data_IF_113080087274
#
_entry.id   IF_113080087274
#
_cell.length_a   1.000
_cell.length_b   1.000
_cell.length_c   1.000
_cell.angle_alpha   90.00
_cell.angle_beta   90.00
_cell.angle_gamma   90.00
#
_symmetry.space_group_name_H-M   'P 1'
#
loop_
_entity.id
_entity.type
_entity.pdbx_description
1 polymer ?
#
# COMPACT_ATOMS: atom_id res chain seq x y z
N UNK A 1 -6.38 -15.25 -19.09
CA UNK A 1 -6.27 -14.30 -19.79
C UNK A 1 -5.35 -13.10 -19.37
N UNK A 2 -4.75 -12.63 -20.27
CA UNK A 2 -3.53 -11.49 -19.98
C UNK A 2 -4.31 -10.62 -19.48
N UNK A 3 -3.20 -9.88 -18.71
CA UNK A 3 -3.11 -8.42 -17.90
C UNK A 3 -3.04 -7.57 -18.56
N UNK A 4 -3.62 -6.12 -18.76
CA UNK A 4 -3.00 -4.49 -18.82
C UNK A 4 -3.03 -4.28 -17.62
N UNK A 5 -1.77 -3.64 -16.86
CA UNK A 5 -2.01 -3.44 -15.78
C UNK A 5 -1.99 -1.74 -16.41
N UNK A 6 -2.01 -0.82 -15.17
CA UNK A 6 -2.25 0.60 -15.22
C UNK A 6 -1.47 1.11 -13.71
N UNK A 7 -1.01 1.79 -13.87
CA UNK A 7 -0.16 2.26 -12.63
C UNK A 7 -1.03 3.87 -12.43
N UNK A 8 -1.97 4.01 -11.10
CA UNK A 8 -3.21 4.92 -10.87
C UNK A 8 -2.59 5.31 -9.23
N UNK A 9 -1.87 5.97 -9.09
CA UNK A 9 -1.30 6.28 -7.26
C UNK A 9 -2.18 6.96 -6.41
N UNK A 10 -3.17 7.83 -7.58
CA UNK A 10 -4.28 8.72 -7.12
C UNK A 10 -5.76 7.77 -6.99
N UNK A 11 -5.43 6.74 -6.58
CA UNK A 11 -6.33 5.77 -6.16
C UNK A 11 -7.58 5.82 -5.68
N UNK A 12 -6.82 6.40 -4.12
CA UNK A 12 -7.62 6.42 -2.80
C UNK A 12 -8.53 7.71 -2.83
N UNK A 13 -8.11 8.74 -3.85
CA UNK A 13 -8.71 10.15 -4.08
C UNK A 13 -10.12 10.01 -5.20
N UNK A 14 -9.26 9.32 -6.01
CA UNK A 14 -9.94 8.92 -7.35
C UNK A 14 -11.42 8.20 -7.35
N UNK A 15 -11.39 7.02 -6.62
CA UNK A 15 -12.62 6.18 -6.20
C UNK A 15 -13.61 6.92 -5.07
N UNK A 16 -13.23 7.67 -4.53
CA UNK A 16 -14.32 8.56 -3.81
C UNK A 16 -14.40 9.54 -3.73
N UNK A 17 -13.89 10.27 -5.16
CA UNK A 17 -14.60 11.13 -6.08
C UNK A 17 -15.99 10.83 -6.50
N UNK A 18 -15.35 9.15 -7.01
CA UNK A 18 -16.97 8.61 -8.19
C UNK A 18 -17.26 9.04 -9.18
N UNK A 19 -15.88 9.63 -9.78
CA UNK A 19 -16.16 10.26 -11.47
C UNK A 19 -15.17 9.60 -12.21
N UNK A 20 -15.46 9.39 -13.23
CA UNK A 20 -15.04 8.80 -14.56
C UNK A 20 -13.49 9.56 -15.65
N UNK A 21 -13.74 10.90 -14.93
CA UNK A 21 -12.98 11.46 -15.26
C UNK A 21 -12.20 12.50 -13.88
N UNK A 22 -11.17 12.18 -13.59
CA UNK A 22 -10.43 12.22 -12.59
C UNK A 22 -9.08 13.82 -12.45
N UNK A 23 -9.18 14.95 -12.35
CA UNK A 23 -8.50 16.23 -12.45
C UNK A 23 -7.22 15.63 -11.43
N UNK A 24 -6.13 15.22 -11.58
CA UNK A 24 -5.01 15.12 -10.67
C UNK A 24 -4.29 16.48 -10.30
N UNK A 25 -3.58 16.90 -8.76
CA UNK A 25 -2.97 18.29 -8.84
C UNK A 25 -1.69 18.13 -9.56
N UNK A 26 -1.05 19.04 -10.16
CA UNK A 26 0.36 18.82 -10.85
C UNK A 26 1.03 17.87 -10.44
N UNK A 27 1.64 17.86 -8.79
CA UNK A 27 2.47 16.62 -7.95
C UNK A 27 1.99 15.78 -8.37
N UNK A 28 0.59 15.04 -8.40
CA UNK A 28 -0.02 13.75 -8.41
C UNK A 28 0.17 13.29 -10.07
N UNK A 29 -0.28 14.11 -10.61
CA UNK A 29 0.16 13.49 -11.88
C UNK A 29 1.54 13.44 -12.63
N UNK A 30 2.31 13.99 -11.81
CA UNK A 30 3.87 13.70 -12.24
C UNK A 30 4.38 12.58 -11.35
N UNK A 31 3.78 12.31 -10.25
CA UNK A 31 4.01 10.91 -9.61
C UNK A 31 3.45 9.69 -10.60
N UNK A 32 1.92 9.61 -11.53
CA UNK A 32 1.38 9.06 -11.88
C UNK A 32 2.25 8.82 -13.19
N UNK A 33 2.34 9.52 -14.22
CA UNK A 33 3.80 9.59 -15.47
C UNK A 33 4.97 8.93 -14.78
N UNK A 34 5.50 9.76 -13.87
CA UNK A 34 7.12 9.15 -13.33
C UNK A 34 6.98 7.52 -12.56
N UNK A 35 5.88 6.71 -12.03
CA UNK A 35 5.66 5.61 -12.08
C UNK A 35 4.83 4.58 -12.88
N UNK A 36 4.55 5.27 -14.09
CA UNK A 36 3.85 4.62 -15.08
C UNK A 36 4.31 3.14 -15.73
N UNK A 37 5.60 2.76 -15.64
CA UNK A 37 6.37 1.53 -16.31
C UNK A 37 6.88 0.81 -14.53
N UNK A 38 5.86 1.39 -13.43
CA UNK A 38 6.88 0.47 -12.28
C UNK A 38 5.56 -1.11 -12.55
N UNK A 39 4.89 -0.88 -12.92
CA UNK A 39 4.22 -2.65 -13.13
C UNK A 39 4.79 -3.52 -13.68
N UNK A 40 5.77 -3.26 -14.73
CA UNK A 40 6.70 -4.03 -15.12
C UNK A 40 7.65 -5.17 -14.69
N UNK A 41 8.02 -4.62 -13.61
CA UNK A 41 8.22 -5.15 -11.65
C UNK A 41 7.70 -6.12 -11.06
N UNK A 42 6.38 -6.24 -11.77
CA UNK A 42 5.35 -7.62 -11.45
C UNK A 42 4.48 -8.41 -12.13
N UNK A 43 4.21 -7.80 -13.24
CA UNK A 43 3.16 -8.34 -14.72
C UNK A 43 4.73 -9.02 -14.62
N UNK A 44 3.20 -10.44 -15.78
CA UNK A 44 3.93 -11.46 -15.83
C UNK A 44 4.73 -10.94 -17.67
N UNK A 45 5.09 -12.53 -17.90
CA UNK A 45 5.69 -12.36 -19.46
C UNK A 45 4.57 -12.04 -20.48
N UNK A 46 3.66 -12.82 -20.24
CA UNK A 46 2.39 -12.17 -21.24
C UNK A 46 1.53 -11.56 -21.25
N UNK A 47 1.70 -10.28 -20.02
CA UNK A 47 1.03 -9.42 -19.51
C UNK A 47 1.68 -7.95 -20.30
N UNK A 48 0.70 -6.58 -20.27
CA UNK A 48 0.86 -5.76 -20.83
C UNK A 48 1.11 -4.26 -19.80
N UNK A 49 1.31 -3.27 -20.09
CA UNK A 49 1.96 -2.54 -19.23
C UNK A 49 1.36 -1.14 -19.76
N UNK A 50 0.36 -0.66 -19.13
CA UNK A 50 0.10 1.22 -20.47
C UNK A 50 0.45 1.78 -19.82
N UNK A 51 1.54 2.46 -20.70
CA UNK A 51 2.46 3.05 -20.92
C UNK A 51 3.43 3.41 -22.16
N UNK A 52 4.22 4.34 -21.95
CA UNK A 52 4.58 4.96 -22.70
C UNK A 52 6.49 4.93 -22.02
N UNK A 53 7.53 4.79 -22.78
CA UNK A 53 8.58 4.89 -22.47
C UNK A 53 9.90 5.49 -23.21
N UNK A 54 9.88 6.87 -23.25
CA UNK A 54 10.67 7.61 -24.54
C UNK A 54 12.60 7.32 -24.13
N UNK A 55 12.74 6.40 -23.34
CA UNK A 55 14.19 5.95 -22.68
C UNK A 55 14.08 4.78 -22.95
N UNK A 56 14.24 4.27 -24.48
CA UNK A 56 14.80 3.12 -24.87
C UNK A 56 15.86 2.88 -24.18
N UNK A 57 16.88 2.82 -24.43
CA UNK A 57 18.46 2.93 -23.83
C UNK A 57 18.14 2.34 -22.23
N UNK A 58 17.60 2.50 -21.15
CA UNK A 58 17.46 2.32 -20.09
C UNK A 58 16.50 1.43 -20.26
N UNK A 59 15.33 1.23 -20.85
CA UNK A 59 14.64 0.34 -20.90
C UNK A 59 15.19 -1.10 -21.73
N UNK A 60 15.93 -0.76 -22.66
CA UNK A 60 16.54 -1.86 -22.65
C UNK A 60 17.51 -2.56 -21.94
N UNK A 61 18.38 -2.33 -21.13
CA UNK A 61 19.70 -1.92 -20.32
C UNK A 61 18.72 -3.27 -18.90
N UNK A 62 17.54 -2.36 -18.39
CA UNK A 62 16.61 -2.76 -17.44
C UNK A 62 16.31 -4.60 -18.04
N UNK A 63 15.49 -4.60 -18.92
CA UNK A 63 15.18 -5.64 -19.92
C UNK A 63 16.09 -6.77 -19.60
N UNK A 64 17.58 -6.86 -20.39
CA UNK A 64 18.58 -7.32 -20.29
C UNK A 64 18.99 -7.90 -19.01
N UNK A 65 19.19 -7.45 -17.77
CA UNK A 65 19.54 -7.44 -16.48
C UNK A 65 18.95 -8.10 -16.05
N UNK A 66 17.74 -7.68 -15.66
CA UNK A 66 16.46 -8.39 -14.90
C UNK A 66 15.43 -9.62 -16.00
N UNK A 67 16.03 -9.67 -17.26
CA UNK A 67 14.73 -10.51 -17.93
C UNK A 67 13.45 -10.23 -18.03
N UNK A 68 13.57 -8.84 -18.00
CA UNK A 68 11.99 -8.27 -17.90
C UNK A 68 11.62 -8.42 -19.65
N UNK A 69 10.43 -9.40 -19.34
CA UNK A 69 9.89 -9.63 -20.92
C UNK A 69 8.26 -9.36 -21.29
N UNK A 70 7.67 -8.21 -20.25
CA UNK A 70 5.94 -7.38 -20.32
C UNK A 70 6.40 -6.52 -21.26
N UNK A 71 5.44 -6.26 -22.34
CA UNK A 71 5.22 -5.35 -23.19
C UNK A 71 5.04 -4.26 -22.55
N UNK A 72 5.47 -3.08 -22.50
CA UNK A 72 4.51 -1.54 -22.62
C UNK A 72 4.07 -1.42 -23.92
N UNK A 73 2.36 -0.84 -23.91
CA UNK A 73 1.86 -0.32 -24.79
C UNK A 73 0.94 0.75 -24.54
N UNK A 74 0.25 1.43 -25.91
CA UNK A 74 -0.75 2.17 -25.66
C UNK A 74 -2.29 2.25 -25.45
N UNK A 75 -2.48 0.68 -26.17
CA UNK A 75 -3.54 -0.22 -26.24
C UNK A 75 -3.57 -1.34 -26.40
N UNK A 76 -4.69 -2.28 -26.33
CA UNK A 76 -4.41 -3.59 -26.44
C UNK A 76 -5.94 -4.31 -26.71
N UNK A 77 -5.89 -5.59 -27.85
CA UNK A 77 -6.89 -5.72 -28.12
C UNK A 77 -7.76 -6.61 -27.26
N UNK A 78 -9.57 -5.91 -27.19
CA UNK A 78 -10.12 -5.90 -26.04
C UNK A 78 -10.61 -7.10 -25.63
N UNK A 79 -10.58 -8.72 -26.28
CA UNK A 79 -11.04 -10.13 -25.47
C UNK A 79 -10.03 -10.55 -25.40
N UNK A 80 -8.69 -9.78 -24.86
CA UNK A 80 -7.39 -10.59 -24.93
C UNK A 80 -7.17 -10.32 -23.58
N UNK A 81 -7.59 -8.91 -22.90
CA UNK A 81 -6.66 -8.32 -21.76
C UNK A 81 -7.81 -8.24 -20.88
N UNK A 82 -7.50 -8.49 -19.89
CA UNK A 82 -8.12 -8.12 -18.59
C UNK A 82 -7.48 -6.55 -17.48
N UNK A 83 -8.35 -5.74 -17.66
CA UNK A 83 -7.27 -4.43 -16.80
C UNK A 83 -7.28 -4.53 -15.55
N UNK A 84 -5.67 -4.68 -14.68
CA UNK A 84 -5.74 -4.31 -13.65
C UNK A 84 -4.87 -2.82 -13.07
N UNK A 85 -5.68 -2.19 -12.41
CA UNK A 85 -5.03 -1.08 -12.39
C UNK A 85 -4.61 -1.01 -10.95
N UNK A 86 -3.79 0.05 -10.46
CA UNK A 86 -2.89 -0.35 -9.18
C UNK A 86 -4.14 -0.23 -7.85
N UNK A 87 -5.27 0.53 -8.09
CA UNK A 87 -6.34 0.29 -7.85
C UNK A 87 -7.51 0.40 -8.27
N UNK A 88 -8.90 -0.03 -8.50
CA UNK A 88 -9.74 0.64 -9.06
C UNK A 88 -10.58 1.84 -8.51
N UNK A 89 -10.88 2.44 -9.36
CA UNK A 89 -11.60 3.49 -9.54
C UNK A 89 -12.28 3.72 -11.03
N UNK A 90 -13.51 4.56 -11.17
CA UNK A 90 -14.21 5.20 -12.61
C UNK A 90 -13.32 5.32 -13.46
N UNK A 91 -12.72 6.06 -12.79
CA UNK A 91 -11.23 7.00 -14.07
C UNK A 91 -10.29 5.90 -14.44
N UNK A 92 -9.59 4.88 -13.49
CA UNK A 92 -8.80 3.76 -13.59
C UNK A 92 -9.74 2.68 -14.73
N UNK A 93 -11.08 2.67 -14.47
CA UNK A 93 -11.84 1.70 -16.14
C UNK A 93 -11.91 2.36 -16.99
N UNK A 94 -12.26 3.83 -17.15
CA UNK A 94 -12.20 3.96 -17.80
C UNK A 94 -11.21 4.15 -18.97
N UNK A 95 -9.63 4.41 -18.38
CA UNK A 95 -8.74 4.52 -18.41
C UNK A 95 -8.38 3.04 -19.90
N UNK A 96 -8.44 2.19 -18.68
CA UNK A 96 -8.50 0.91 -19.30
C UNK A 96 -8.97 0.09 -20.07
N UNK A 97 -10.36 0.52 -20.16
CA UNK A 97 -11.23 0.41 -21.56
C UNK A 97 -11.17 1.17 -22.28
N UNK A 98 -10.64 2.35 -22.06
CA UNK A 98 -9.89 3.16 -23.32
C UNK A 98 -9.04 2.48 -24.41
N UNK A 99 -8.18 2.16 -23.73
CA UNK A 99 -7.27 1.82 -23.53
C UNK A 99 -7.12 0.10 -24.06
N UNK A 100 -8.51 -0.32 -24.52
CA UNK A 100 -9.49 -1.76 -24.99
C UNK A 100 -9.63 -2.75 -23.83
N UNK A 101 -8.91 -2.74 -22.55
CA UNK A 101 -9.20 -4.10 -21.85
C UNK A 101 -10.33 -4.19 -21.30
N UNK A 102 -10.58 -5.04 -20.83
CA UNK A 102 -12.00 -5.30 -20.25
C UNK A 102 -11.60 -5.07 -18.80
N UNK A 103 -13.18 -4.83 -18.25
CA UNK A 103 -13.01 -4.10 -16.85
C UNK A 103 -14.18 -4.51 -16.18
N UNK A 104 -13.97 -4.17 -14.87
CA UNK A 104 -15.06 -4.46 -13.86
C UNK A 104 -16.20 -3.37 -13.88
N UNK A 105 -17.40 -3.45 -13.60
CA UNK A 105 -18.72 -3.07 -13.72
C UNK A 105 -18.54 -2.03 -13.00
N UNK A 106 -18.96 -0.40 -13.03
CA UNK A 106 -19.48 0.36 -11.86
C UNK A 106 -19.89 -0.03 -10.59
N UNK A 107 -20.89 -0.79 -10.65
CA UNK A 107 -21.81 -1.76 -9.22
C UNK A 107 -20.48 -1.89 -8.98
N UNK A 108 -19.12 -2.38 -9.04
CA UNK A 108 -18.26 -3.37 -8.63
C UNK A 108 -17.36 -2.56 -8.35
N UNK A 109 -17.02 -1.06 -8.97
CA UNK A 109 -16.28 -0.15 -8.25
C UNK A 109 -16.91 0.77 -7.50
N UNK A 110 -17.69 0.92 -7.20
CA UNK A 110 -19.11 1.38 -5.50
C UNK A 110 -18.77 0.34 -4.45
N UNK A 111 -18.73 -1.02 -4.73
CA UNK A 111 -18.58 -1.81 -3.78
C UNK A 111 -17.11 -1.65 -3.40
N UNK A 112 -16.03 -1.35 -4.22
CA UNK A 112 -15.04 -1.41 -3.63
C UNK A 112 -14.98 -0.15 -2.98
N UNK A 113 -15.12 1.56 -3.41
CA UNK A 113 -15.40 2.23 -2.33
C UNK A 113 -15.84 2.38 -0.73
N UNK A 114 -17.20 1.25 -0.92
CA UNK A 114 -17.79 1.32 0.27
C UNK A 114 -16.61 0.46 0.92
N UNK A 115 -16.24 -0.29 0.78
CA UNK A 115 -15.01 -1.66 1.47
C UNK A 115 -13.78 -0.82 2.22
N UNK A 116 -13.14 0.33 0.86
CA UNK A 116 -12.29 0.99 1.07
C UNK A 116 -12.74 2.30 2.14
N UNK A 117 -13.75 2.35 2.64
CA UNK A 117 -14.25 3.27 4.24
C UNK A 117 -13.43 2.60 5.18
N UNK A 118 -13.16 3.43 6.02
CA UNK A 118 -11.92 2.74 7.10
C UNK A 118 -12.92 2.11 8.19
N UNK A 119 -14.08 2.42 8.71
CA UNK A 119 -14.79 1.36 9.11
C UNK A 119 -14.55 -0.28 8.87
N UNK A 120 -14.26 -0.66 8.31
CA UNK A 120 -14.27 -2.31 7.66
C UNK A 120 -12.72 -2.38 8.87
N UNK A 121 -12.46 -1.73 8.93
CA UNK A 121 -10.75 -1.95 10.70
C UNK A 121 -12.14 -2.39 11.58
N UNK A 122 -12.78 -1.88 11.96
CA UNK A 122 -13.76 -2.23 12.95
C UNK A 122 -14.24 -3.85 12.76
N UNK A 123 -14.86 -3.93 11.89
CA UNK A 123 -15.01 -5.18 11.20
C UNK A 123 -13.96 -6.30 11.74
N UNK A 124 -13.03 -5.88 11.19
CA UNK A 124 -11.55 -7.22 11.26
C UNK A 124 -11.30 -7.09 12.39
N UNK A 125 -11.04 -5.58 13.57
CA UNK A 125 -10.72 -6.17 14.67
C UNK A 125 -11.74 -6.74 15.63
N UNK A 126 -13.03 -6.54 15.64
CA UNK A 126 -14.50 -7.33 15.78
C UNK A 126 -13.86 -9.16 15.96
N UNK A 127 -13.84 -9.38 14.71
CA UNK A 127 -13.49 -10.71 14.64
C UNK A 127 -12.45 -11.32 15.05
N UNK A 128 -11.02 -10.24 15.17
CA UNK A 128 -9.89 -11.12 15.47
C UNK A 128 -9.93 -10.89 16.72
N UNK A 129 -10.69 -10.04 17.98
CA UNK A 129 -10.99 -10.04 19.20
C UNK A 129 -11.88 -11.44 19.62
N UNK A 130 -12.92 -11.97 18.70
CA UNK A 130 -13.45 -12.90 19.43
C UNK A 130 -12.77 -14.99 18.97
N UNK A 131 -11.51 -14.64 17.99
CA UNK A 131 -10.70 -15.34 17.48
C UNK A 131 -9.14 -15.63 18.22
N UNK A 132 -8.97 -14.82 18.59
CA UNK A 132 -7.99 -14.78 18.76
C UNK A 132 -7.06 -14.80 20.29
N UNK A 133 -6.46 -15.13 21.05
CA UNK A 133 -6.47 -16.08 22.63
C UNK A 133 -5.72 -14.99 22.92
N UNK A 134 -5.83 -13.76 22.49
CA UNK A 134 -4.58 -12.75 23.05
C UNK A 134 -4.96 -11.33 23.10
N UNK A 135 -4.36 -10.31 23.97
CA UNK A 135 -5.01 -9.38 24.48
C UNK A 135 -4.65 -8.68 23.06
N UNK A 136 -5.50 -7.70 22.19
CA UNK A 136 -5.35 -6.84 21.30
C UNK A 136 -5.84 -5.41 21.60
N UNK A 137 -5.83 -4.29 20.91
CA UNK A 137 -6.11 -2.93 20.77
C UNK A 137 -7.29 -2.25 21.42
N UNK A 138 -8.21 -2.03 21.76
CA UNK A 138 -9.67 -1.26 21.69
C UNK A 138 -10.08 -1.44 20.16
N UNK A 139 -10.89 -2.01 20.01
CA UNK A 139 -11.99 -1.89 18.45
C UNK A 139 -11.94 -0.33 18.11
N UNK A 140 -11.70 -0.13 17.01
CA UNK A 140 -11.81 0.96 16.98
C UNK A 140 -13.42 1.53 16.44
N UNK A 141 -13.92 2.87 16.78
CA UNK A 141 -15.01 3.57 17.36
C UNK A 141 -15.53 4.49 15.93
N UNK A 142 -16.93 3.84 15.14
CA UNK A 142 -16.98 4.71 14.71
C UNK A 142 -18.43 5.61 14.93
N UNK A 143 -17.70 7.26 14.90
CA UNK A 143 -18.76 8.16 15.76
C UNK A 143 -18.79 9.72 14.30
N UNK A 144 -20.14 9.64 14.96
CA UNK A 144 -21.09 10.64 14.06
C UNK A 144 -21.15 11.92 14.82
N UNK A 145 -20.76 11.91 16.02
CA UNK A 145 -21.41 12.67 17.28
C UNK A 145 -19.67 13.66 17.77
N UNK A 146 -19.28 14.70 17.39
CA UNK A 146 -18.37 15.76 18.94
C UNK A 146 -18.41 15.10 19.92
N UNK A 147 -19.69 14.89 20.50
CA UNK A 147 -19.60 15.21 22.48
C UNK A 147 -19.54 13.64 22.34
N UNK A 148 -19.68 12.64 21.78
CA UNK A 148 -19.03 11.01 21.47
C UNK A 148 -17.35 11.01 21.86
N UNK A 149 -17.21 11.89 21.01
CA UNK A 149 -15.57 11.77 20.83
C UNK A 149 -14.99 12.45 22.19
N UNK A 150 -16.01 13.85 22.78
CA UNK A 150 -15.62 13.85 23.62
C UNK A 150 -15.47 12.73 25.34
N UNK A 151 -16.40 12.83 25.14
CA UNK A 151 -16.71 11.63 25.77
C UNK A 151 -15.41 10.12 26.04
N UNK A 152 -14.83 10.04 24.83
CA UNK A 152 -13.98 8.71 24.52
C UNK A 152 -12.50 9.23 25.08
N UNK A 153 -12.35 10.66 24.70
CA UNK A 153 -11.30 11.15 24.95
C UNK A 153 -10.81 11.96 26.47
N UNK A 154 -11.68 11.76 26.91
CA UNK A 154 -11.65 12.09 28.65
C UNK A 154 -11.22 10.61 29.25
N UNK A 155 -11.60 9.35 28.80
CA UNK A 155 -10.83 8.41 29.16
C UNK A 155 -9.20 7.95 28.52
N UNK A 156 -9.31 8.48 27.18
CA UNK A 156 -8.01 8.02 26.85
C UNK A 156 -7.57 8.65 25.83
N UNK A 157 -6.20 9.31 25.39
CA UNK A 157 -5.49 10.05 24.00
C UNK A 157 -6.12 8.75 22.39
N UNK A 158 -6.63 9.95 21.31
CA UNK A 158 -6.88 8.72 20.47
C UNK A 158 -6.66 9.49 19.26
N UNK A 159 -6.56 8.50 18.28
CA UNK A 159 -6.21 8.84 16.96
C UNK A 159 -7.92 9.25 15.86
N UNK A 160 -7.74 10.57 15.23
CA UNK A 160 -8.92 10.32 14.96
C UNK A 160 -8.40 10.43 13.51
N UNK A 161 -9.71 9.85 12.50
CA UNK A 161 -9.61 9.21 10.76
C UNK A 161 -10.36 9.23 10.49
N UNK A 162 -10.34 10.20 8.95
CA UNK A 162 -11.68 10.54 8.19
C UNK A 162 -11.80 9.23 7.55
N UNK A 163 -12.82 9.11 7.37
CA UNK A 163 -13.57 7.55 6.46
C UNK A 163 -12.38 7.42 5.45
N UNK A 164 -12.56 8.73 4.70
CA UNK A 164 -11.47 8.69 3.46
C UNK A 164 -10.56 9.29 3.17
N UNK A 165 -9.31 9.39 3.08
CA UNK A 165 -7.86 10.19 3.51
C UNK A 165 -6.83 9.07 2.47
N UNK A 166 -6.06 10.30 1.91
CA UNK A 166 -4.97 10.03 1.30
C UNK A 166 -3.50 10.04 2.12
N UNK A 167 -2.63 9.65 2.27
CA UNK A 167 -1.20 10.21 2.70
C UNK A 167 -0.98 11.07 4.05
N UNK A 168 -2.01 10.18 5.32
CA UNK A 168 -1.99 10.96 6.32
C UNK A 168 -2.87 12.22 7.05
N UNK A 169 -3.25 12.66 5.51
CA UNK A 169 -3.83 13.98 5.61
C UNK A 169 -5.03 14.34 6.26
N UNK A 170 -5.78 13.10 6.60
CA UNK A 170 -7.47 12.72 7.57
C UNK A 170 -7.03 12.10 9.05
N UNK A 171 -5.58 12.00 9.55
CA UNK A 171 -5.43 11.28 10.66
C UNK A 171 -4.60 12.48 11.53
N UNK A 172 -5.40 12.30 13.00
CA UNK A 172 -4.60 13.55 13.84
C UNK A 172 -4.82 12.64 14.87
N UNK A 173 -3.96 12.93 16.18
CA UNK A 173 -3.61 12.97 17.63
C UNK A 173 -4.67 13.73 17.92
N UNK A 174 -5.44 13.33 19.37
CA UNK A 174 -6.24 13.95 19.55
C UNK A 174 -5.97 13.72 21.36
N UNK A 175 -5.63 14.23 22.21
CA UNK A 175 -5.43 14.29 23.78
C UNK A 175 -6.57 15.05 24.81
N UNK A 176 -6.90 15.97 23.87
CA UNK A 176 -8.09 16.68 24.63
C UNK A 176 -9.01 17.90 23.24
N UNK A 177 -10.23 17.81 23.58
CA UNK A 177 -10.98 18.30 22.71
C UNK A 177 -11.22 19.83 22.48
N UNK A 178 -10.60 20.72 22.36
CA UNK A 178 -10.34 22.14 21.88
C UNK A 178 -11.44 22.54 20.84
N UNK A 179 -11.45 23.60 20.25
CA UNK A 179 -12.58 24.18 19.06
C UNK A 179 -11.48 23.88 18.40
N UNK A 180 -10.16 23.94 18.28
CA UNK A 180 -9.84 23.84 16.63
C UNK A 180 -10.23 22.33 16.45
N UNK A 181 -9.95 21.09 17.11
CA UNK A 181 -10.40 19.79 17.49
C UNK A 181 -12.04 19.51 16.81
N UNK A 182 -12.94 20.25 17.50
CA UNK A 182 -14.47 20.42 17.01
C UNK A 182 -14.32 21.09 15.74
N UNK A 183 -13.78 22.21 14.87
CA UNK A 183 -14.28 22.68 13.77
C UNK A 183 -13.47 21.58 12.75
N UNK A 184 -12.43 20.71 13.06
CA UNK A 184 -12.22 19.75 12.20
C UNK A 184 -12.63 18.43 12.21
N UNK A 185 -12.83 17.92 13.14
CA UNK A 185 -14.23 16.95 13.57
C UNK A 185 -15.41 17.30 12.45
N UNK A 186 -16.44 17.96 12.66
CA UNK A 186 -17.39 18.97 12.24
C UNK A 186 -17.23 18.66 10.53
N UNK A 187 -15.71 19.23 10.40
CA UNK A 187 -15.44 19.61 9.05
C UNK A 187 -16.30 18.03 8.35
N UNK A 188 -14.85 17.10 8.94
CA UNK A 188 -15.20 15.54 8.56
C UNK A 188 -16.52 15.01 8.07
N UNK A 189 -17.02 15.19 9.65
CA UNK A 189 -18.79 15.15 9.58
C UNK A 189 -19.51 15.53 8.99
N UNK A 190 -19.52 16.42 8.37
CA UNK A 190 -20.35 17.69 7.31
C UNK A 190 -20.30 16.72 5.52
N UNK A 191 -18.68 16.24 5.55
CA UNK A 191 -18.12 15.72 4.21
C UNK A 191 -18.32 14.28 4.37
N UNK A 192 -18.73 13.85 5.13
CA UNK A 192 -17.87 11.86 5.17
C UNK A 192 -19.27 11.42 6.19
N UNK A 193 -20.12 11.90 6.54
CA UNK A 193 -20.86 11.40 7.58
C UNK A 193 -20.44 10.74 8.97
N UNK A 194 -19.22 10.30 9.14
CA UNK A 194 -18.21 10.12 10.37
C UNK A 194 -16.61 10.11 10.30
N UNK A 195 -16.34 10.14 11.58
CA UNK A 195 -15.01 9.45 12.02
C UNK A 195 -14.66 8.33 12.65
N UNK A 196 -13.34 7.83 12.24
CA UNK A 196 -12.72 6.48 13.62
C UNK A 196 -12.24 6.95 14.44
N UNK A 197 -12.44 6.27 15.95
CA UNK A 197 -11.58 6.80 16.73
C UNK A 197 -10.86 5.73 17.34
N UNK A 198 -9.73 5.88 17.41
CA UNK A 198 -8.92 4.59 17.83
C UNK A 198 -8.13 5.07 18.82
N UNK A 199 -7.56 4.42 19.85
CA UNK A 199 -7.01 4.79 20.91
C UNK A 199 -5.52 4.63 20.30
N UNK A 200 -4.88 5.76 21.35
CA UNK A 200 -3.97 6.19 20.54
C UNK A 200 -2.66 4.99 21.29
N UNK A 201 -1.90 4.60 20.31
CA UNK A 201 -0.61 3.64 20.60
C UNK A 201 0.73 4.32 20.69
N UNK A 202 1.69 3.88 21.73
CA UNK A 202 3.14 4.62 21.85
C UNK A 202 3.81 3.60 20.40
N UNK A 203 3.67 4.42 19.63
CA UNK A 203 4.20 3.09 18.01
C UNK A 203 5.69 3.17 17.86
N UNK A 204 6.06 1.74 18.16
CA UNK A 204 7.39 1.29 17.84
C UNK A 204 7.80 1.12 16.60
N UNK A 205 7.08 0.23 15.77
CA UNK A 205 7.00 -0.26 14.11
C UNK A 205 6.01 0.18 13.45
N UNK A 206 5.68 0.44 12.33
CA UNK A 206 4.86 0.14 11.13
C UNK A 206 5.19 -0.93 10.36
N UNK A 207 3.71 -1.87 10.05
CA UNK A 207 4.63 -2.98 9.03
C UNK A 207 2.96 -3.10 8.57
N UNK A 208 3.10 -4.10 7.36
CA UNK A 208 2.12 -4.69 7.07
C UNK A 208 2.14 -6.33 6.66
N UNK A 209 0.60 -6.96 6.85
CA UNK A 209 0.60 -7.94 5.87
C UNK A 209 0.13 -7.81 4.48
N UNK A 210 0.66 -8.42 3.33
CA UNK A 210 0.00 -8.33 2.00
C UNK A 210 -0.94 -9.64 1.60
N UNK A 211 -1.63 -9.22 1.14
CA UNK A 211 -2.28 -10.32 0.54
C UNK A 211 -3.59 -10.04 -0.58
N UNK A 212 -3.51 -11.30 -1.38
CA UNK A 212 -4.74 -11.14 -2.88
C UNK A 212 -5.88 -12.13 -2.60
N UNK A 213 -6.39 -11.15 -3.21
CA UNK A 213 -8.23 -12.01 -3.22
C UNK A 213 -7.92 -11.91 -4.55
N UNK A 214 -8.78 -13.46 -4.55
CA UNK A 214 -9.60 -14.27 -5.93
C UNK A 214 -10.31 -15.03 -5.73
N UNK A 215 -11.52 -14.74 -6.39
CA UNK A 215 -12.62 -15.56 -6.46
C UNK A 215 -13.43 -15.79 -5.10
N UNK A 216 -13.44 -14.90 -4.26
CA UNK A 216 -13.42 -14.87 -2.94
C UNK A 216 -13.07 -15.86 -1.97
N UNK A 217 -11.87 -15.80 -1.87
CA UNK A 217 -10.62 -16.70 -1.48
C UNK A 217 -9.59 -15.90 -1.23
N UNK A 218 -9.00 -15.04 -0.06
CA UNK A 218 -7.79 -14.46 0.49
C UNK A 218 -7.12 -15.17 0.86
N UNK A 219 -5.72 -15.01 0.06
CA UNK A 219 -4.10 -15.67 0.48
C UNK A 219 -3.09 -14.88 1.01
N UNK A 220 -2.59 -15.33 1.91
CA UNK A 220 -1.33 -13.93 2.67
C UNK A 220 -0.48 -14.23 1.38
N UNK A 221 0.18 -13.31 1.27
CA UNK A 221 1.51 -12.95 0.55
C UNK A 221 3.06 -13.34 1.42
N UNK A 222 2.75 -12.12 2.08
CA UNK A 222 4.25 -11.56 2.99
C UNK A 222 3.89 -10.85 4.04
N UNK A 223 5.02 -10.18 4.58
CA UNK A 223 5.05 -9.16 5.39
C UNK A 223 5.97 -7.89 4.57
N UNK A 224 5.44 -6.41 5.01
CA UNK A 224 6.00 -5.36 4.39
C UNK A 224 6.70 -4.43 5.48
N UNK A 225 7.76 -4.13 5.51
CA UNK A 225 8.10 -3.52 6.43
C UNK A 225 8.21 -1.94 5.90
N UNK A 226 7.68 -0.69 5.93
CA UNK A 226 8.00 0.66 5.87
C UNK A 226 8.09 1.64 6.65
N UNK A 227 9.14 2.26 6.84
CA UNK A 227 9.45 3.50 7.52
C UNK A 227 9.05 4.89 6.69
N UNK A 228 8.19 5.92 7.47
CA UNK A 228 8.43 7.49 6.99
C UNK A 228 9.69 8.24 6.69
N UNK A 229 9.94 9.01 5.79
CA UNK A 229 10.94 9.81 6.11
C UNK A 229 10.54 11.43 6.98
N UNK A 230 11.37 12.66 7.25
CA UNK A 230 10.88 13.48 8.13
C UNK A 230 9.64 14.36 7.71
N UNK A 231 8.65 14.08 8.78
CA UNK A 231 7.35 14.69 8.11
C UNK A 231 6.22 13.90 8.16
N UNK A 232 6.19 12.36 8.45
CA UNK A 232 5.22 11.89 8.52
C UNK A 232 5.13 11.09 7.49
N UNK A 233 5.56 11.49 5.54
CA UNK A 233 5.51 11.07 4.44
C UNK A 233 6.31 9.11 4.23
N UNK A 234 5.95 8.92 3.59
CA UNK A 234 6.30 7.48 3.08
C UNK A 234 7.73 7.45 2.47
N UNK A 235 8.62 7.08 3.45
CA UNK A 235 9.74 6.94 3.32
C UNK A 235 10.53 6.06 2.68
N UNK A 236 9.66 4.53 2.43
CA UNK A 236 10.09 3.49 1.48
C UNK A 236 10.21 2.51 2.18
N UNK A 237 10.18 1.13 1.95
CA UNK A 237 10.19 -0.48 2.28
C UNK A 237 11.68 -1.19 2.63
N UNK A 238 11.57 -1.75 3.58
CA UNK A 238 12.97 -2.80 3.85
C UNK A 238 12.53 -3.93 2.51
N UNK A 239 13.45 -4.85 2.13
CA UNK A 239 13.59 -5.10 0.72
C UNK A 239 14.18 -7.08 1.68
N UNK A 240 13.80 -7.51 2.44
CA UNK A 240 14.72 -8.67 2.82
C UNK A 240 12.94 -9.46 3.09
N UNK A 241 13.53 -11.00 3.51
CA UNK A 241 12.79 -12.36 3.17
C UNK A 241 11.85 -12.45 4.36
N UNK A 242 10.46 -12.86 4.50
CA UNK A 242 9.66 -12.82 5.14
C UNK A 242 9.96 -13.12 6.70
N UNK A 243 10.51 -14.00 6.99
CA UNK A 243 11.19 -14.67 8.38
C UNK A 243 12.27 -13.58 8.73
N UNK A 244 13.26 -12.88 7.75
CA UNK A 244 14.14 -11.34 8.50
C UNK A 244 13.11 -10.35 8.83
N UNK A 245 12.24 -10.09 8.51
CA UNK A 245 11.03 -8.94 8.51
C UNK A 245 10.25 -9.49 9.73
N UNK A 246 10.22 -10.68 10.19
CA UNK A 246 9.51 -11.57 11.15
C UNK A 246 10.58 -11.27 12.64
N UNK A 247 11.71 -11.38 12.10
CA UNK A 247 12.79 -11.07 13.15
C UNK A 247 12.83 -9.65 13.63
N UNK A 248 13.26 -8.74 12.82
CA UNK A 248 12.94 -7.83 12.90
C UNK A 248 11.63 -6.86 13.79
N UNK A 249 10.50 -7.39 13.62
CA UNK A 249 8.96 -7.09 14.42
C UNK A 249 9.33 -8.05 15.86
N UNK A 250 9.76 -9.09 15.92
CA UNK A 250 10.67 -9.74 17.23
C UNK A 250 11.47 -8.80 18.22
N UNK A 251 12.37 -8.57 17.69
CA UNK A 251 13.35 -7.32 18.03
C UNK A 251 12.42 -5.75 18.34
N UNK A 252 11.76 -5.83 17.85
CA UNK A 252 10.83 -4.54 18.11
C UNK A 252 9.86 -4.81 19.50
N UNK A 253 9.77 -6.24 19.92
CA UNK A 253 8.85 -6.75 20.64
C UNK A 253 7.45 -7.46 20.87
N UNK A 254 7.21 -7.14 18.96
CA UNK A 254 6.57 -8.53 18.81
C UNK A 254 6.29 -9.30 19.38
N UNK A 255 5.54 -10.50 19.85
CA UNK A 255 5.35 -11.69 19.75
C UNK A 255 5.43 -13.00 18.61
N UNK A 256 6.37 -13.66 18.25
CA UNK A 256 6.00 -14.06 17.33
C UNK A 256 5.03 -15.43 16.69
N UNK A 257 4.50 -15.72 17.87
CA UNK A 257 3.32 -16.27 18.16
C UNK A 257 2.03 -15.34 18.24
N UNK A 258 1.76 -14.38 18.16
CA UNK A 258 1.11 -13.74 18.19
C UNK A 258 1.08 -13.40 16.20
N UNK A 259 1.92 -13.14 15.39
CA UNK A 259 2.32 -12.86 14.32
C UNK A 259 1.83 -13.97 13.63
N UNK A 260 2.09 -15.00 14.33
CA UNK A 260 1.57 -16.29 13.31
C UNK A 260 0.03 -16.79 13.52
N UNK A 261 -0.56 -16.07 14.66
CA UNK A 261 -2.00 -16.41 14.92
C UNK A 261 -2.35 -15.58 14.25
N UNK A 262 -2.41 -14.41 13.95
CA UNK A 262 -2.98 -13.10 13.21
C UNK A 262 -3.02 -13.33 11.60
N UNK A 263 -1.12 -13.92 11.04
CA UNK A 263 -1.46 -14.51 10.03
C UNK A 263 -1.92 -15.17 9.33
N UNK A 264 -2.73 -16.86 10.25
CA UNK A 264 -3.79 -17.67 10.12
C UNK A 264 -4.97 -17.37 9.91
N UNK A 265 -5.32 -16.14 10.97
CA UNK A 265 -7.19 -16.66 11.01
C UNK A 265 -7.19 -14.94 10.51
N UNK A 266 -6.42 -13.89 9.63
CA UNK A 266 -6.83 -12.90 9.22
C UNK A 266 -7.22 -12.77 7.96
N UNK A 267 -6.96 -14.15 6.96
CA UNK A 267 -7.84 -14.62 5.26
C UNK A 267 -9.06 -14.85 5.70
N UNK A 268 -9.56 -15.59 6.46
CA UNK A 268 -10.63 -16.19 6.51
C UNK A 268 -11.36 -15.13 6.92
N UNK A 269 -10.76 -14.08 7.73
CA UNK A 269 -12.22 -12.93 8.50
C UNK A 269 -12.01 -11.72 7.46
N UNK A 270 -11.04 -11.54 6.20
CA UNK A 270 -10.62 -11.15 5.11
C UNK A 270 -11.88 -11.24 4.12
N UNK A 271 -11.56 -12.47 3.56
CA UNK A 271 -12.46 -13.15 2.62
C UNK A 271 -14.45 -13.10 3.32
N UNK A 272 -14.61 -13.25 4.49
CA UNK A 272 -15.75 -13.38 5.05
C UNK A 272 -16.47 -11.57 4.51
N UNK A 273 -15.34 -10.32 4.84
CA UNK A 273 -15.65 -9.05 5.08
C UNK A 273 -15.67 -8.91 3.73
N UNK A 274 -14.51 -9.24 2.60
CA UNK A 274 -14.78 -8.69 1.64
C UNK A 274 -15.13 -9.27 0.38
N UNK A 275 -15.32 -10.82 0.37
CA UNK A 275 -15.85 -11.54 -0.52
C UNK A 275 -15.52 -11.29 -1.99
N UNK A 276 -16.95 -11.47 -2.69
CA UNK A 276 -16.60 -11.40 -4.31
C UNK A 276 -16.40 -9.77 -4.60
N UNK A 277 -16.37 -9.14 -3.46
CA UNK A 277 -16.40 -7.56 -3.90
C UNK A 277 -14.85 -6.85 -4.20
N UNK A 278 -14.04 -7.30 -4.59
CA UNK A 278 -12.58 -7.03 -4.56
C UNK A 278 -11.57 -8.18 -5.10
N UNK A 279 -10.79 -7.89 -6.29
CA UNK A 279 -9.99 -9.22 -6.54
C UNK A 279 -8.45 -8.03 -7.15
N UNK A 280 -7.31 -8.97 -6.53
CA UNK A 280 -6.21 -8.14 -6.70
C UNK A 280 -5.38 -8.12 -5.35
N UNK A 281 -4.29 -7.67 -5.31
CA UNK A 281 -3.11 -7.22 -4.12
C UNK A 281 -3.74 -6.46 -3.21
N UNK A 282 -3.81 -6.71 -1.95
CA UNK A 282 -3.89 -5.83 -0.86
C UNK A 282 -3.09 -5.76 0.24
N UNK A 283 -3.04 -4.56 0.91
CA UNK A 283 -2.19 -4.49 2.29
C UNK A 283 -3.45 -4.60 3.68
N UNK A 284 -3.05 -4.72 4.62
CA UNK A 284 -3.40 -4.17 5.85
C UNK A 284 -2.38 -3.98 6.76
N UNK A 285 -1.96 -2.68 6.91
CA UNK A 285 -1.33 -1.96 7.74
C UNK A 285 -1.51 -2.40 9.40
N UNK A 286 -0.58 -2.16 9.93
CA UNK A 286 -0.18 -2.97 11.02
C UNK A 286 0.85 -2.11 11.83
N UNK A 287 1.03 -2.33 13.04
CA UNK A 287 1.91 -1.45 13.84
C UNK A 287 2.02 -1.98 15.27
N UNK A 288 3.39 -2.32 15.83
CA UNK A 288 3.97 -2.80 17.10
C UNK A 288 4.06 -1.72 18.07
N UNK A 289 3.33 -1.83 19.17
CA UNK A 289 3.64 -0.53 20.29
C UNK A 289 4.87 -0.89 20.68
N UNK A 290 5.66 0.10 21.91
CA UNK A 290 6.20 0.02 22.52
C UNK A 290 6.55 -1.21 23.86
N UNK A 291 5.10 -1.20 23.92
CA UNK A 291 5.08 -2.53 24.83
C UNK A 291 5.00 -3.76 24.13
N UNK A 292 4.91 -3.94 22.68
CA UNK A 292 4.94 -4.91 22.59
C UNK A 292 3.75 -5.52 21.81
N UNK A 293 2.83 -4.63 21.84
CA UNK A 293 1.42 -4.96 21.56
C UNK A 293 1.26 -4.90 19.47
N UNK A 294 0.11 -5.87 19.04
CA UNK A 294 0.62 -5.94 17.96
C UNK A 294 -1.11 -5.17 17.84
N UNK A 295 -1.13 -3.63 17.14
CA UNK A 295 -2.31 -3.53 16.59
C UNK A 295 -2.49 -4.19 15.14
N UNK A 296 -3.36 -5.58 14.60
CA UNK A 296 -3.32 -5.88 13.58
C UNK A 296 -4.20 -5.57 12.56
N UNK A 297 -4.72 -4.45 12.59
CA UNK A 297 -5.60 -3.80 11.29
C UNK A 297 -5.70 -2.37 11.78
N UNK A 298 -5.32 -1.30 11.32
CA UNK A 298 -5.21 -0.27 11.37
C UNK A 298 -5.50 0.68 9.92
N UNK A 299 -5.43 0.21 9.23
CA UNK A 299 -5.30 -0.14 7.62
C UNK A 299 -6.09 -0.95 6.96
N UNK A 300 -7.33 -1.02 5.94
CA UNK A 300 -7.37 -1.92 4.70
C UNK A 300 -6.91 -1.19 3.41
N UNK A 301 -6.28 -1.64 2.68
CA UNK A 301 -5.52 -0.71 1.43
C UNK A 301 -5.49 -1.66 0.08
N UNK A 302 -7.24 -1.72 -0.22
CA UNK A 302 -7.18 -2.61 -1.50
C UNK A 302 -7.22 -2.33 -3.29
N UNK A 303 -5.76 -2.23 -3.09
CA UNK A 303 -4.88 -2.01 -3.86
C UNK A 303 -3.35 -2.41 -3.96
N UNK A 304 -2.83 -2.96 -5.41
CA UNK A 304 -1.32 -2.97 -5.39
C UNK A 304 -0.33 -2.27 -4.37
N UNK A 305 -0.64 -2.11 -2.92
CA UNK A 305 0.68 -1.31 -2.20
C UNK A 305 1.69 -1.09 -2.31
N UNK A 306 2.58 -0.27 -2.13
CA UNK A 306 4.07 0.14 -2.33
C UNK A 306 4.73 -1.16 -1.50
N UNK A 307 4.20 -1.70 -0.24
CA UNK A 307 4.89 -3.05 0.19
C UNK A 307 4.70 -4.15 -1.14
N UNK A 308 3.65 -4.31 -1.82
CA UNK A 308 3.43 -5.15 -2.55
C UNK A 308 4.43 -5.41 -3.95
N UNK A 309 4.59 -3.97 -3.94
CA UNK A 309 5.70 -3.72 -5.11
C UNK A 309 7.04 -4.48 -4.47
N UNK A 310 7.80 -4.21 -3.40
CA UNK A 310 8.65 -4.51 -2.56
C UNK A 310 8.62 -6.19 -2.33
N UNK A 311 7.57 -6.69 -2.05
CA UNK A 311 7.74 -7.88 -1.66
C UNK A 311 7.98 -8.53 -3.08
N UNK A 312 7.41 -8.36 -4.53
CA UNK A 312 7.72 -8.54 -5.77
C UNK A 312 8.98 -8.21 -6.32
N UNK A 313 9.77 -7.17 -5.61
CA UNK A 313 11.03 -6.90 -5.87
C UNK A 313 11.80 -7.74 -5.33
N UNK A 314 11.49 -8.02 -3.72
CA UNK A 314 12.58 -9.54 -3.19
C UNK A 314 12.72 -10.37 -3.68
N UNK A 315 11.45 -10.72 -3.91
CA UNK A 315 11.11 -12.23 -4.34
C UNK A 315 11.74 -12.42 -6.04
N UNK A 316 11.24 -11.96 -6.65
CA UNK A 316 11.69 -11.79 -8.32
C UNK A 316 13.48 -11.26 -8.65
N UNK A 317 13.79 -10.41 -7.67
CA UNK A 317 15.46 -9.25 -8.60
C UNK A 317 15.95 -9.32 -7.32
N UNK A 318 15.92 -9.18 -5.94
CA UNK A 318 17.21 -9.30 -4.94
C UNK A 318 16.99 -11.01 -5.19
N UNK A 319 18.95 -10.71 -4.91
CA UNK A 319 19.15 -11.92 -4.11
C UNK A 319 19.26 -12.70 -2.66
N UNK A 320 18.35 -13.60 -2.71
CA UNK A 320 18.21 -14.25 -1.25
C UNK A 320 18.81 -13.71 0.02
N UNK A 321 21.06 -13.82 -0.02
CA UNK A 321 21.31 -13.22 0.54
C UNK A 321 21.52 -11.74 0.78
N UNK A 322 21.22 -10.75 0.04
CA UNK A 322 20.65 -9.10 -0.11
C UNK A 322 19.65 -9.30 0.54
N UNK A 323 20.42 -8.09 1.24
CA UNK A 323 19.12 -6.80 1.66
C UNK A 323 19.07 -5.79 1.38
N UNK A 324 17.99 -4.50 1.19
CA UNK A 324 17.80 -3.70 0.20
C UNK A 324 16.91 -2.55 1.06
N UNK A 325 16.36 -1.41 0.21
CA UNK A 325 15.71 -1.21 0.49
C UNK A 325 14.63 -0.39 -0.88
N UNK A 326 13.27 -0.20 -0.88
CA UNK A 326 12.59 0.87 -1.87
C UNK A 326 12.48 1.91 -1.48
N UNK A 327 12.76 2.69 -2.01
CA UNK A 327 12.27 4.24 -2.21
C UNK A 327 11.50 4.52 -3.31
N UNK A 328 10.70 5.52 -2.87
CA UNK A 328 10.34 7.20 -3.62
C UNK A 328 10.49 8.35 -3.36
N UNK A 329 11.62 8.64 -4.26
CA UNK A 329 12.61 9.97 -3.86
C UNK A 329 11.71 10.62 -4.99
N UNK A 330 12.22 12.42 -4.91
CA UNK A 330 11.99 13.23 -5.16
C UNK A 330 13.61 13.87 -5.74
N UNK A 331 13.59 14.02 -7.04
CA UNK A 331 14.67 14.61 -7.81
C UNK A 331 16.09 13.47 -7.82
N UNK A 332 17.25 13.40 -8.63
CA UNK A 332 18.00 12.18 -9.10
C UNK A 332 18.64 12.62 -7.31
N UNK A 333 18.73 11.13 -7.02
CA UNK A 333 19.29 10.71 -5.64
C UNK A 333 20.77 10.90 -5.93
N UNK A 334 21.91 10.78 -5.14
CA UNK A 334 23.52 10.78 -4.86
C UNK A 334 23.41 9.91 -5.40
N UNK A 335 24.75 10.46 -5.90
CA UNK A 335 25.42 8.90 -6.79
C UNK A 335 25.62 7.33 -6.22
N UNK A 336 24.78 6.90 -6.28
CA UNK A 336 25.00 5.28 -5.45
C UNK A 336 26.19 4.59 -6.69
N UNK A 337 26.29 3.16 -5.54
CA UNK A 337 27.16 2.66 -6.63
C UNK A 337 26.42 1.92 -7.50
N UNK A 338 26.92 1.48 -8.67
CA UNK A 338 26.61 1.13 -10.06
C UNK A 338 25.87 -0.53 -9.57
N UNK A 339 25.03 -1.07 -10.14
CA UNK A 339 24.05 -2.22 -9.94
C UNK A 339 25.04 -3.20 -10.04
N UNK A 340 25.32 -4.56 -9.15
CA UNK A 340 25.73 -5.46 -9.68
C UNK A 340 24.39 -6.33 -9.87
N UNK A 341 24.65 -6.93 -10.82
CA UNK A 341 23.32 -8.18 -11.28
C UNK A 341 23.94 -8.97 -11.45
N UNK A 342 22.97 -10.58 -11.16
CA UNK A 342 23.47 -11.99 -11.62
C UNK A 342 21.92 -12.81 -11.54
N UNK A 343 22.22 -13.29 -12.32
CA UNK A 343 21.26 -14.58 -12.45
C UNK A 343 19.85 -13.29 -12.19
N UNK A 344 19.32 -12.84 -13.15
CA UNK A 344 18.50 -11.74 -13.50
C UNK A 344 17.92 -10.85 -11.71
N UNK A 345 19.38 -11.15 -10.36
CA UNK A 345 19.00 -10.59 -9.42
C UNK A 345 19.64 -9.56 -9.11
N UNK A 346 19.42 -8.43 -8.37
CA UNK A 346 20.51 -7.16 -8.15
C UNK A 346 20.96 -8.09 -6.47
N UNK A 347 22.55 -8.04 -6.35
CA UNK A 347 23.53 -8.52 -5.30
C UNK A 347 23.75 -7.31 -4.63
N UNK A 348 24.10 -5.66 -5.28
CA UNK A 348 24.47 -5.13 -4.78
C UNK A 348 24.29 -3.72 -5.47
N UNK A 349 24.30 -2.59 -5.23
CA UNK A 349 24.14 -1.28 -5.93
C UNK A 349 22.80 -0.89 -6.11
N UNK A 350 22.87 0.13 -6.84
CA UNK A 350 21.36 0.63 -7.18
C UNK A 350 20.83 0.49 -8.43
N UNK A 351 19.17 0.53 -8.89
CA UNK A 351 18.57 0.47 -9.81
C UNK A 351 17.63 1.21 -9.67
N UNK A 352 17.29 2.13 -10.76
CA UNK A 352 15.97 3.25 -10.91
C UNK A 352 14.77 1.72 -12.19
N UNK A 353 13.59 1.83 -11.14
CA UNK A 353 12.62 0.98 -11.55
C UNK A 353 12.19 1.43 -12.42
N UNK A 354 12.02 2.91 -13.15
CA UNK A 354 10.97 3.59 -13.84
C UNK A 354 12.24 4.43 -14.07
N UNK A 355 12.00 5.23 -15.41
CA UNK A 355 13.10 5.83 -16.30
C UNK A 355 13.31 7.24 -15.28
N UNK A 356 15.06 7.94 -15.31
CA UNK A 356 15.36 8.19 -14.57
C UNK A 356 14.81 9.96 -14.41
N UNK A 357 14.60 10.71 -13.58
CA UNK A 357 14.05 12.15 -13.44
C UNK A 357 14.40 13.11 -12.73
N UNK A 358 15.17 14.02 -12.92
CA UNK A 358 15.84 15.04 -12.70
C UNK A 358 14.74 15.98 -11.72
N UNK A 359 14.06 16.34 -12.61
CA UNK A 359 12.75 17.21 -11.65
C UNK A 359 11.18 16.40 -11.04
N UNK A 360 11.25 15.13 -10.90
CA UNK A 360 10.18 14.26 -11.19
C UNK A 360 10.48 13.06 -9.59
N UNK A 361 9.35 12.20 -9.83
CA UNK A 361 9.84 11.23 -8.84
C UNK A 361 10.68 9.76 -9.24
N UNK A 362 11.57 9.66 -8.82
CA UNK A 362 12.34 8.46 -8.84
C UNK A 362 12.24 6.83 -7.87
N UNK A 363 11.67 5.68 -8.64
CA UNK A 363 11.51 4.62 -8.03
C UNK A 363 12.70 3.99 -7.89
N UNK A 364 13.24 3.35 -6.97
CA UNK A 364 14.75 2.93 -6.58
C UNK A 364 14.44 1.65 -5.83
N UNK A 365 15.17 0.44 -6.04
CA UNK A 365 15.82 -0.25 -5.37
C UNK A 365 16.91 -0.31 -5.54
N UNK A 366 17.68 -0.36 -4.00
CA UNK A 366 19.03 -0.42 -3.68
C UNK A 366 19.68 -1.27 -2.82
N UNK A 367 20.23 -2.59 -3.11
CA UNK A 367 21.19 -3.67 -2.26
C UNK A 367 22.26 -2.81 -1.45
N UNK A 368 22.05 -3.34 -0.32
CA UNK A 368 22.90 -2.65 0.40
C UNK A 368 23.29 -3.31 1.98
N UNK A 369 24.53 -3.53 2.72
CA UNK A 369 24.97 -3.97 3.39
C UNK A 369 23.83 -3.66 5.24
N UNK A 370 23.19 -4.54 5.77
CA UNK A 370 23.20 -4.24 7.07
C UNK A 370 22.96 -2.75 7.73
N UNK A 371 24.12 -2.26 7.50
CA UNK A 371 24.45 -0.80 8.16
C UNK A 371 23.63 -0.10 7.50
N UNK A 372 23.26 -0.37 6.28
CA UNK A 372 21.96 1.51 5.76
C UNK A 372 21.29 0.87 5.80
N UNK A 373 20.34 -0.67 6.26
CA UNK A 373 19.59 -1.23 6.40
C UNK A 373 18.77 -0.98 7.88
N UNK A 374 19.74 -0.89 8.63
CA UNK A 374 19.61 -0.69 9.97
C UNK A 374 19.27 0.86 10.34
N UNK A 375 20.01 1.31 9.82
CA UNK A 375 19.47 3.34 9.45
C UNK A 375 18.31 3.37 9.49
N UNK A 376 17.20 2.73 8.81
CA UNK A 376 15.74 3.21 8.42
C UNK A 376 14.96 2.16 9.93
N UNK A 377 15.72 1.16 10.58
CA UNK A 377 15.25 0.59 11.54
C UNK A 377 15.11 1.16 12.96
#
# INVERSE_FOLDING_TARGET
MMKLYLFNPENDIALVHGRRRFTMSPHVARLHRDGALLPMWYAGEEDAVLGACEYNAWLDSVRRSFGLRVRTVSSVEKVAYMGVPWGWSYDAARILSDAGALVISDDSVERIARLSHRRISVRVMERLHAMLPFRLPRVPVEVNDVDILRQIVEEYPVYVKAPWSSSGRGVFHVASVDEKVVARVNGILRRQGSILVEESLDKKRDFAMLFHSAHGCVQWIGYSLFFNAVGDAYGGNILAADDEIEDMLVCDGASRAHLHAIRKVLPSVLAEIIGDAYEGYFGVDMLVASDGMIDPCVEVNLRMTMGVVAHALMSRYMSRESRGVFRVVRGLPDCGDAPVVDDCRLVSGRVHLTPPSVDGFNFIMEASGQSKVDRHL
#
